data_IF_094036017253
#
_entry.id   IF_094036017253
#
_cell.length_a   1.000
_cell.length_b   1.000
_cell.length_c   1.000
_cell.angle_alpha   90.00
_cell.angle_beta   90.00
_cell.angle_gamma   90.00
#
_symmetry.space_group_name_H-M   'P 1'
#
loop_
_entity.id
_entity.type
_entity.pdbx_description
1 polymer ?
#
# COMPACT_ATOMS: atom_id res chain seq x y z
N UNK A 1 -8.36 16.15 1.51
CA UNK A 1 -8.52 15.63 3.61
C UNK A 1 -9.62 14.13 3.64
N UNK A 2 -8.85 13.18 3.50
CA UNK A 2 -9.67 12.11 3.75
C UNK A 2 -9.79 11.78 5.15
N UNK A 3 -11.12 11.60 5.72
CA UNK A 3 -11.70 11.73 6.66
C UNK A 3 -11.54 10.50 7.24
N UNK A 4 -11.33 10.45 8.45
CA UNK A 4 -11.57 8.84 9.57
C UNK A 4 -12.36 8.15 9.58
N UNK A 5 -14.01 8.76 9.09
CA UNK A 5 -15.38 8.21 8.50
C UNK A 5 -15.30 6.82 7.18
N UNK A 6 -14.21 7.24 6.89
CA UNK A 6 -13.80 6.20 5.42
C UNK A 6 -13.06 5.12 5.86
N UNK A 7 -12.24 4.95 7.29
CA UNK A 7 -11.32 4.13 7.61
C UNK A 7 -12.36 2.98 8.26
N UNK A 8 -14.03 3.15 8.79
CA UNK A 8 -14.39 2.60 9.74
C UNK A 8 -15.44 1.58 8.77
N UNK A 9 -14.49 1.49 7.90
CA UNK A 9 -15.70 0.18 6.98
C UNK A 9 -14.72 -1.05 6.90
N UNK A 10 -13.14 -0.57 6.88
CA UNK A 10 -12.31 -1.73 6.57
C UNK A 10 -11.82 -2.36 8.14
N UNK A 11 -11.00 -3.81 8.31
CA UNK A 11 -11.02 -3.97 9.15
C UNK A 11 -9.34 -3.43 9.56
N UNK A 12 -9.31 -3.35 10.62
CA UNK A 12 -8.22 -2.83 11.05
C UNK A 12 -6.84 -4.53 11.21
N UNK A 13 -5.87 -3.88 10.96
CA UNK A 13 -4.89 -4.83 10.53
C UNK A 13 -3.56 -4.23 11.31
N UNK A 14 -2.94 -4.90 12.35
CA UNK A 14 -1.18 -4.76 12.79
C UNK A 14 -0.27 -4.43 11.97
N UNK A 15 0.57 -4.21 12.28
CA UNK A 15 1.73 -3.33 11.45
C UNK A 15 2.18 -4.85 10.84
N UNK A 16 2.82 -5.71 12.56
CA UNK A 16 3.50 -7.00 12.75
C UNK A 16 2.50 -8.16 11.41
N UNK A 17 1.42 -7.47 11.06
CA UNK A 17 0.42 -8.60 9.97
C UNK A 17 0.72 -8.44 9.53
N UNK A 18 0.70 -6.72 8.76
CA UNK A 18 1.36 -6.45 6.90
C UNK A 18 2.80 -6.87 6.97
N UNK A 19 3.65 -6.66 7.80
CA UNK A 19 5.06 -7.06 7.74
C UNK A 19 5.53 -8.15 7.85
N UNK A 20 4.52 -9.26 7.50
CA UNK A 20 4.52 -10.65 7.91
C UNK A 20 4.26 -11.04 6.03
N UNK A 21 3.37 -10.31 5.21
CA UNK A 21 2.78 -10.30 3.80
C UNK A 21 3.72 -9.82 3.63
N UNK A 22 5.10 -10.21 3.18
CA UNK A 22 6.19 -9.94 1.85
C UNK A 22 6.64 -10.91 1.25
N UNK A 23 5.94 -11.73 0.80
CA UNK A 23 6.34 -12.87 -0.15
C UNK A 23 7.41 -13.73 0.59
N UNK A 24 7.92 -13.93 1.39
CA UNK A 24 8.94 -14.67 2.32
C UNK A 24 8.21 -16.46 3.09
N UNK A 25 7.42 -16.17 3.84
CA UNK A 25 6.88 -17.43 4.44
C UNK A 25 5.56 -17.73 3.93
N UNK A 26 4.73 -16.88 3.31
CA UNK A 26 3.42 -16.86 2.47
C UNK A 26 4.11 -16.52 1.13
N UNK A 27 3.08 -16.42 0.10
CA UNK A 27 3.05 -16.00 -1.01
C UNK A 27 2.07 -14.44 -1.19
N UNK A 28 1.84 -14.20 -0.05
CA UNK A 28 0.86 -12.79 0.08
C UNK A 28 1.72 -11.89 0.08
N UNK A 29 1.54 -10.81 -0.64
CA UNK A 29 2.64 -9.22 -1.00
C UNK A 29 1.29 -8.40 -0.70
N UNK A 30 1.36 -7.47 0.54
CA UNK A 30 0.81 -6.75 1.01
C UNK A 30 1.39 -5.47 0.92
N UNK A 31 0.58 -4.53 0.71
CA UNK A 31 1.28 -2.61 0.16
C UNK A 31 0.54 -1.58 1.05
N UNK A 32 0.98 -0.87 1.77
CA UNK A 32 0.40 -0.01 2.41
C UNK A 32 0.58 1.43 1.47
N UNK A 33 -0.55 2.08 1.42
CA UNK A 33 -0.82 3.73 0.92
C UNK A 33 -1.71 3.60 2.10
N UNK A 34 -1.37 5.29 2.19
CA UNK A 34 -2.07 6.35 2.98
C UNK A 34 -3.01 5.16 3.76
N UNK A 35 -2.41 4.52 5.15
CA UNK A 35 -2.48 3.85 5.83
C UNK A 35 -3.57 3.04 5.72
N UNK A 36 -3.87 2.59 4.18
CA UNK A 36 -4.91 1.37 3.76
C UNK A 36 -3.47 -0.12 3.38
N UNK A 37 -4.29 -1.09 3.56
CA UNK A 37 -3.57 -2.87 3.42
C UNK A 37 -4.15 -3.01 2.09
N UNK A 38 -3.30 -3.05 0.52
CA UNK A 38 -4.08 -3.61 0.04
C UNK A 38 -2.93 -5.23 0.12
N UNK A 39 -3.68 -6.07 -0.52
CA UNK A 39 -2.90 -7.05 -0.94
C UNK A 39 -3.11 -7.25 -2.86
N UNK A 40 -1.91 -7.47 -3.06
CA UNK A 40 -1.03 -7.13 -4.59
C UNK A 40 -0.82 -8.67 -4.84
N UNK A 41 -0.82 -9.80 -4.45
CA UNK A 41 -0.57 -10.61 -4.46
C UNK A 41 -1.02 -11.52 -6.03
N UNK A 42 -1.99 -10.77 -6.32
CA UNK A 42 -3.17 -11.36 -7.74
C UNK A 42 -2.78 -10.15 -8.14
N UNK A 43 -2.10 -8.87 -7.95
CA UNK A 43 -1.56 -8.16 -9.30
C UNK A 43 -0.25 -8.11 -9.68
N UNK A 44 0.73 -8.34 -9.04
CA UNK A 44 2.10 -8.63 -9.22
C UNK A 44 2.40 -8.51 -10.74
N UNK A 45 1.96 -9.51 -11.78
CA UNK A 45 1.78 -9.34 -13.09
C UNK A 45 1.50 -8.31 -13.97
N UNK A 46 0.43 -7.59 -13.12
CA UNK A 46 -0.37 -6.81 -13.73
C UNK A 46 0.03 -5.32 -13.71
N UNK A 47 1.28 -5.09 -12.99
CA UNK A 47 1.75 -3.68 -12.69
C UNK A 47 2.43 -3.09 -13.76
N UNK A 48 1.87 -1.83 -14.36
CA UNK A 48 2.41 -1.91 -15.36
C UNK A 48 4.25 -0.91 -15.08
N UNK A 49 4.18 -0.89 -13.73
CA UNK A 49 6.05 -0.26 -13.30
C UNK A 49 6.81 -1.86 -13.29
N UNK A 50 6.19 -2.82 -13.59
CA UNK A 50 6.75 -4.20 -12.98
C UNK A 50 6.76 -4.51 -11.93
N UNK A 51 6.75 -6.26 -11.44
CA UNK A 51 6.33 -6.76 -10.28
C UNK A 51 7.58 -6.76 -9.32
N UNK A 52 9.05 -5.81 -9.45
CA UNK A 52 10.18 -5.85 -8.63
C UNK A 52 9.71 -4.98 -7.95
N UNK A 53 9.40 -3.96 -8.03
CA UNK A 53 9.09 -2.56 -7.21
C UNK A 53 7.79 -3.09 -6.15
N UNK A 54 6.82 -3.58 -6.55
CA UNK A 54 6.26 -4.03 -5.34
C UNK A 54 6.72 -5.29 -4.16
N UNK A 55 7.33 -6.14 -4.79
CA UNK A 55 7.94 -7.24 -4.09
C UNK A 55 9.08 -6.22 -3.41
N UNK A 56 9.21 -5.06 -3.52
CA UNK A 56 10.63 -4.47 -3.15
C UNK A 56 10.00 -3.49 -1.80
N UNK A 57 9.04 -3.33 -1.87
CA UNK A 57 7.81 -2.84 -0.52
C UNK A 57 6.97 -3.61 -0.25
N UNK A 58 6.85 -4.97 -0.37
CA UNK A 58 5.99 -6.75 0.48
C UNK A 58 6.21 -5.71 1.66
N UNK A 59 5.09 -5.82 2.62
CA UNK A 59 5.22 -5.72 3.83
C UNK A 59 5.44 -4.14 4.31
N UNK A 60 5.73 -3.17 3.35
CA UNK A 60 5.72 -1.80 4.33
C UNK A 60 4.70 -1.04 3.43
N UNK A 61 5.23 0.30 4.42
CA UNK A 61 4.33 2.02 3.37
C UNK A 61 5.15 1.86 2.35
N UNK A 62 4.19 2.49 1.26
CA UNK A 62 4.88 3.18 0.35
C UNK A 62 4.14 4.16 -0.35
N UNK A 63 3.97 4.91 0.40
CA UNK A 63 2.76 5.76 0.58
C UNK A 63 3.21 7.15 -0.63
N UNK A 64 4.56 7.70 0.08
CA UNK A 64 5.12 8.87 -0.29
C UNK A 64 5.44 8.46 -2.05
N UNK A 65 6.21 7.52 -2.19
CA UNK A 65 6.62 6.30 -3.39
C UNK A 65 5.47 6.60 -4.67
N UNK A 66 4.80 5.70 -3.53
CA UNK A 66 3.03 5.85 -5.00
C UNK A 66 2.51 7.09 -5.57
N UNK A 67 2.71 7.91 -4.18
CA UNK A 67 2.16 9.65 -4.75
C UNK A 67 3.22 10.27 -5.81
N UNK A 68 4.05 10.14 -5.65
CA UNK A 68 5.50 11.10 -6.23
C UNK A 68 5.25 10.14 -7.94
N UNK A 69 4.95 9.35 -8.33
CA UNK A 69 5.13 8.09 -9.24
C UNK A 69 3.80 8.20 -9.74
N UNK A 70 2.74 8.36 -8.96
CA UNK A 70 1.09 8.25 -9.75
C UNK A 70 0.47 9.34 -9.40
N UNK A 71 0.76 10.36 -9.13
CA UNK A 71 0.40 11.75 -8.83
C UNK A 71 -0.67 11.75 -8.15
N UNK A 72 -1.26 12.70 -7.27
CA UNK A 72 -2.15 12.85 -6.73
C UNK A 72 -3.73 12.57 -7.21
N UNK A 73 -3.57 12.75 -9.01
CA UNK A 73 -5.06 12.18 -9.38
C UNK A 73 -5.31 11.43 -9.23
N UNK A 74 -4.43 10.17 -9.04
CA UNK A 74 -4.55 8.59 -8.99
C UNK A 74 -5.06 8.32 -7.20
N UNK A 75 -5.93 9.25 -6.71
CA UNK A 75 -6.54 9.43 -5.38
C UNK A 75 -6.74 7.53 -5.20
N UNK A 76 -6.31 7.38 -3.90
CA UNK A 76 -5.92 5.88 -3.80
C UNK A 76 -7.48 4.90 -3.61
N UNK A 77 -8.06 5.92 -2.82
CA UNK A 77 -9.43 5.54 -2.80
C UNK A 77 -10.44 5.51 -4.09
N UNK A 78 -10.28 6.51 -5.33
CA UNK A 78 -11.31 7.16 -6.47
C UNK A 78 -10.56 5.76 -7.06
N UNK A 79 -9.20 5.48 -6.47
CA UNK A 79 -9.28 4.29 -8.15
C UNK A 79 -9.62 3.08 -8.13
N UNK A 80 -10.73 2.95 -8.40
CA UNK A 80 -11.74 1.67 -9.25
C UNK A 80 -10.94 0.13 -8.94
N UNK A 81 -9.62 0.63 -9.39
CA UNK A 81 -8.80 -0.98 -9.66
C UNK A 81 -8.24 -1.12 -8.43
N UNK A 82 -7.91 0.17 -7.33
CA UNK A 82 -7.28 -0.54 -6.88
C UNK A 82 -8.91 -0.54 -5.26
N UNK A 83 -9.94 -0.28 -5.39
CA UNK A 83 -11.05 -0.77 -4.69
C UNK A 83 -10.85 -1.91 -4.59
N UNK A 84 -10.31 -2.72 -5.24
CA UNK A 84 -10.86 -4.26 -5.10
C UNK A 84 -9.60 -5.41 -4.61
N UNK A 85 -8.28 -4.41 -4.23
CA UNK A 85 -7.21 -4.77 -3.95
C UNK A 85 -6.88 -4.12 -2.46
N UNK A 86 -8.16 -3.79 -1.44
CA UNK A 86 -8.47 -3.10 -0.07
C UNK A 86 -8.58 -4.52 0.55
N UNK A 87 -7.82 -4.87 1.76
CA UNK A 87 -7.49 -5.89 2.79
C UNK A 87 -8.36 -5.62 4.48
N UNK A 88 -7.90 -3.97 4.41
CA UNK A 88 -7.96 -3.58 5.84
C UNK A 88 -7.16 -1.74 5.62
N UNK A 89 -6.88 -1.35 6.77
CA UNK A 89 -6.48 -0.64 7.55
C UNK A 89 -5.66 -0.62 8.41
N UNK A 90 -4.18 0.23 8.25
CA UNK A 90 -3.32 -0.28 9.79
C UNK A 90 -2.53 1.54 10.17
N UNK A 91 -1.95 1.24 10.98
CA UNK A 91 -0.92 2.63 11.19
C UNK A 91 0.37 1.84 12.13
N UNK A 92 1.15 2.89 11.61
CA UNK A 92 2.61 2.70 11.77
C UNK A 92 3.73 1.76 11.41
N UNK A 93 2.89 1.41 10.25
CA UNK A 93 4.17 0.45 9.28
C UNK A 93 5.18 1.57 8.87
N UNK A 94 5.93 0.65 9.15
CA UNK A 94 7.39 1.09 8.30
C UNK A 94 7.45 1.45 7.20
N UNK A 95 8.53 2.69 6.54
CA UNK A 95 8.75 2.82 5.34
C UNK A 95 9.80 2.87 5.22
N UNK A 96 11.00 1.52 4.34
CA UNK A 96 12.38 1.46 4.10
C UNK A 96 12.99 2.92 3.45
N UNK A 97 12.38 3.48 3.09
CA UNK A 97 13.03 5.13 2.61
C UNK A 97 12.69 6.27 3.12
N UNK A 98 13.55 7.24 3.67
CA UNK A 98 12.84 8.26 3.97
C UNK A 98 12.47 8.88 2.65
N UNK A 99 11.46 9.84 2.62
CA UNK A 99 10.95 10.83 1.84
C UNK A 99 11.64 11.71 1.79
N UNK A 100 12.29 12.32 1.08
CA UNK A 100 13.32 13.15 0.55
C UNK A 100 12.23 14.88 0.58
N UNK A 101 13.25 15.55 0.60
CA UNK A 101 12.42 17.03 0.68
C UNK A 101 11.51 17.50 -0.51
N UNK A 102 12.20 16.95 -1.84
CA UNK A 102 11.63 17.16 -2.65
C UNK A 102 10.16 16.70 -3.09
N UNK A 103 9.84 16.33 -2.37
CA UNK A 103 8.78 15.45 -1.93
C UNK A 103 7.66 16.32 -1.53
N UNK A 104 6.47 16.87 -1.78
CA UNK A 104 5.52 17.61 -1.38
C UNK A 104 4.78 16.55 -0.54
#
# INVERSE_FOLDING_TARGET
MYSKKNKTVLPYISPDQVSKRNGVDNPEIWLVIDEIVYDCTSFLSGHPGGEAVLRRFAGFDCSWQYHAIHGERRKVFANKSLEKLRVGWTEGVSNPYSKPDWVE
#
